data_IF_338326104038
#
_entry.id   IF_338326104038
#
_cell.length_a   1.000
_cell.length_b   1.000
_cell.length_c   1.000
_cell.angle_alpha   90.00
_cell.angle_beta   90.00
_cell.angle_gamma   90.00
#
_symmetry.space_group_name_H-M   'P 1'
#
loop_
_entity.id
_entity.type
_entity.pdbx_description
1 polymer ?
#
# COMPACT_ATOMS: atom_id res chain seq x y z
N UNK A 1 -8.89 14.49 11.67
CA UNK A 1 -9.23 14.17 10.59
C UNK A 1 -9.01 12.67 11.41
N UNK A 2 -9.55 11.77 11.19
CA UNK A 2 -9.80 10.31 12.14
C UNK A 2 -9.09 9.72 10.78
N UNK A 3 -7.83 9.32 11.15
CA UNK A 3 -6.67 8.12 10.72
C UNK A 3 -7.67 6.87 10.24
N UNK A 4 -8.01 6.65 9.09
CA UNK A 4 -8.79 5.63 8.78
C UNK A 4 -8.35 4.36 8.57
N UNK A 5 -7.31 4.38 8.02
CA UNK A 5 -5.71 3.44 8.03
C UNK A 5 -4.58 3.59 9.35
N UNK A 6 -4.46 2.42 9.73
CA UNK A 6 -3.61 2.58 10.94
C UNK A 6 -2.16 2.02 10.34
N UNK A 7 -1.64 2.66 11.47
CA UNK A 7 0.17 2.44 11.11
C UNK A 7 0.37 1.29 10.19
N UNK A 8 0.13 -0.26 10.88
CA UNK A 8 0.30 -0.70 9.75
C UNK A 8 -0.06 -0.95 8.71
N UNK A 9 -1.31 -0.81 8.00
CA UNK A 9 -2.20 -0.21 6.34
C UNK A 9 -1.45 0.49 6.03
N UNK A 10 -0.38 1.62 6.29
CA UNK A 10 0.56 2.39 6.14
C UNK A 10 1.80 2.03 5.77
N UNK A 11 2.72 1.29 6.86
CA UNK A 11 3.50 0.19 6.52
C UNK A 11 3.45 -0.47 5.16
N UNK A 12 2.41 -1.59 5.17
CA UNK A 12 2.31 -2.88 4.08
C UNK A 12 2.11 -1.64 2.93
N UNK A 13 1.19 -0.81 2.42
CA UNK A 13 0.97 0.30 1.45
C UNK A 13 2.73 0.65 1.30
N UNK A 14 3.44 1.45 1.89
CA UNK A 14 4.74 1.49 1.42
C UNK A 14 5.58 0.41 1.07
N UNK A 15 5.63 -0.77 1.40
CA UNK A 15 6.12 -2.06 0.99
C UNK A 15 5.55 -2.48 -0.23
N UNK A 16 3.95 -2.65 -0.56
CA UNK A 16 3.92 -3.20 -1.48
C UNK A 16 4.03 -2.39 -2.81
N UNK A 17 4.12 -0.79 -2.83
CA UNK A 17 4.24 0.31 -3.50
C UNK A 17 6.05 0.01 -3.74
N UNK A 18 6.80 0.05 -2.85
CA UNK A 18 8.16 0.28 -2.78
C UNK A 18 9.47 -0.49 -2.80
N UNK A 19 8.84 -2.02 -2.59
CA UNK A 19 9.58 -2.80 -2.14
C UNK A 19 10.53 -3.71 -3.81
N UNK A 20 9.66 -3.06 -4.80
CA UNK A 20 10.04 -3.43 -6.26
C UNK A 20 11.37 -3.07 -6.91
N UNK A 21 11.70 -1.69 -5.64
CA UNK A 21 13.28 -1.25 -6.20
C UNK A 21 14.58 -1.56 -5.38
N UNK A 22 15.23 -1.91 -6.33
CA UNK A 22 16.13 -2.72 -6.15
C UNK A 22 17.32 -1.41 -5.04
N UNK A 23 16.79 -1.39 -4.39
CA UNK A 23 17.50 -0.76 -3.62
C UNK A 23 17.46 -1.01 -2.24
N UNK A 24 18.59 -1.69 -2.13
CA UNK A 24 18.53 -2.94 -0.53
C UNK A 24 18.81 -1.79 0.84
N UNK A 25 19.02 -0.59 0.71
CA UNK A 25 19.36 0.53 1.50
C UNK A 25 17.51 0.82 2.08
N UNK A 26 17.10 1.30 0.67
CA UNK A 26 15.09 1.34 1.02
C UNK A 26 14.42 0.46 1.21
N UNK A 27 14.82 -0.89 0.69
CA UNK A 27 14.33 -2.15 1.69
C UNK A 27 14.36 -1.78 2.72
N UNK A 28 15.41 -1.98 3.21
CA UNK A 28 16.00 -2.01 5.06
C UNK A 28 15.33 -1.44 5.77
N UNK A 29 15.44 -0.24 5.32
CA UNK A 29 14.43 1.40 5.81
C UNK A 29 13.00 0.76 6.03
N UNK A 30 12.21 0.58 4.88
CA UNK A 30 10.73 -0.12 4.61
C UNK A 30 10.51 -1.44 5.64
N UNK A 31 11.42 -2.05 5.95
CA UNK A 31 11.40 -3.39 6.73
C UNK A 31 11.42 -2.93 8.10
N UNK A 32 12.50 -1.81 8.42
CA UNK A 32 12.25 -1.40 9.82
C UNK A 32 11.12 -0.60 10.29
N UNK A 33 10.41 0.34 9.42
CA UNK A 33 9.20 0.85 9.81
C UNK A 33 8.09 -0.40 9.93
N UNK A 34 8.29 -1.18 9.15
CA UNK A 34 6.68 -2.26 9.38
C UNK A 34 7.15 -2.76 10.57
N UNK A 35 8.26 -3.41 11.02
CA UNK A 35 8.64 -3.84 12.27
C UNK A 35 8.07 -2.87 13.32
N UNK A 36 8.60 -1.61 13.43
CA UNK A 36 8.28 -0.54 14.49
C UNK A 36 6.60 -0.47 14.05
N UNK A 37 5.66 -0.87 13.02
CA UNK A 37 4.40 -0.28 13.48
C UNK A 37 4.00 -2.10 13.51
N UNK A 38 4.81 -2.66 14.21
CA UNK A 38 4.05 -4.35 14.92
C UNK A 38 4.24 -5.39 13.70
N UNK A 39 4.69 -5.27 13.13
CA UNK A 39 4.57 -6.44 11.30
C UNK A 39 5.61 -7.18 11.65
N UNK A 40 5.10 -8.99 11.76
CA UNK A 40 5.91 -9.37 11.17
C UNK A 40 6.60 -9.70 10.40
N UNK A 41 7.77 -10.60 10.39
CA UNK A 41 9.01 -11.29 9.09
C UNK A 41 7.38 -10.96 7.48
N UNK A 42 6.65 -12.87 8.66
CA UNK A 42 5.37 -13.03 7.40
C UNK A 42 4.91 -12.03 6.78
N UNK A 43 4.46 -11.05 7.64
CA UNK A 43 3.38 -10.17 7.19
C UNK A 43 4.20 -9.00 6.43
N UNK A 44 5.65 -8.69 6.53
CA UNK A 44 6.48 -7.92 5.66
C UNK A 44 6.51 -8.34 4.39
N UNK A 45 7.06 -9.33 4.17
CA UNK A 45 6.83 -10.49 3.05
C UNK A 45 5.95 -11.02 2.34
N UNK A 46 4.42 -11.16 2.81
CA UNK A 46 3.40 -10.93 2.42
C UNK A 46 3.38 -9.36 1.25
N UNK A 47 3.63 -8.48 2.44
CA UNK A 47 3.04 -7.01 1.80
C UNK A 47 4.17 -6.73 0.98
N UNK A 48 5.34 -6.70 0.83
CA UNK A 48 5.95 -6.86 0.02
C UNK A 48 6.02 -7.23 -1.69
N UNK A 49 5.53 -8.59 -1.41
CA UNK A 49 4.83 -8.75 -2.84
C UNK A 49 2.96 -8.21 -3.26
N UNK A 50 2.71 -7.76 -2.40
CA UNK A 50 1.48 -6.94 -2.57
C UNK A 50 0.37 -8.03 -1.89
N UNK A 51 0.74 -8.28 -0.73
CA UNK A 51 -0.51 -9.32 -0.50
C UNK A 51 -0.71 -8.81 1.19
N UNK A 52 -1.97 -9.41 1.60
CA UNK A 52 -2.12 -9.63 3.30
C UNK A 52 -2.70 -10.51 3.87
N UNK A 53 -2.51 -10.55 5.20
CA UNK A 53 -3.55 -12.00 5.81
C UNK A 53 -4.52 -11.31 6.28
N UNK A 54 -4.74 -9.84 6.49
CA UNK A 54 -6.27 -9.54 6.61
C UNK A 54 -6.91 -9.25 5.28
N UNK A 55 -8.04 -9.05 5.30
CA UNK A 55 -8.78 -9.20 4.28
C UNK A 55 -9.05 -7.84 3.26
N UNK A 56 -9.31 -6.71 4.85
CA UNK A 56 -9.89 -5.42 3.90
C UNK A 56 -8.57 -5.19 3.72
N UNK A 57 -7.47 -5.38 3.87
CA UNK A 57 -5.96 -4.94 3.92
C UNK A 57 -5.32 -5.24 2.67
N UNK A 58 -5.46 -6.42 2.27
CA UNK A 58 -5.60 -7.06 1.02
C UNK A 58 -6.08 -6.07 -0.58
N UNK A 59 -7.23 -6.26 0.12
CA UNK A 59 -7.79 -5.45 -1.02
C UNK A 59 -7.58 -3.90 -1.41
N UNK A 60 -6.91 -3.11 -0.35
CA UNK A 60 -6.16 -1.81 -0.40
C UNK A 60 -5.06 -2.13 -0.87
N UNK A 61 -3.86 -3.21 -0.60
CA UNK A 61 -2.49 -3.22 -1.38
C UNK A 61 -2.89 -3.87 -2.64
N UNK A 62 -4.22 -3.92 -3.36
CA UNK A 62 -4.28 -4.65 -4.61
C UNK A 62 -4.91 -3.18 -5.28
N UNK A 63 -5.88 -2.89 -4.58
CA UNK A 63 -6.00 -1.39 -5.22
C UNK A 63 -4.99 -0.87 -5.40
N UNK A 64 -4.10 -0.30 -4.48
CA UNK A 64 -3.09 0.77 -4.37
C UNK A 64 -1.88 0.06 -5.83
N UNK A 65 -1.93 -0.92 -5.52
CA UNK A 65 -0.86 -1.50 -6.85
C UNK A 65 -1.58 -1.08 -8.24
N UNK A 66 -2.63 -1.49 -8.44
CA UNK A 66 -3.77 -1.02 -9.60
C UNK A 66 -2.89 0.02 -10.25
N UNK A 67 -3.35 1.23 -9.12
CA UNK A 67 -3.13 2.23 -9.40
C UNK A 67 -1.56 2.77 -9.86
N UNK A 68 -0.88 2.33 -9.30
CA UNK A 68 0.54 2.86 -10.18
C UNK A 68 0.72 1.54 -11.13
N UNK A 69 0.58 -0.12 -11.53
CA UNK A 69 0.82 -0.54 -12.34
C UNK A 69 0.02 -1.03 -13.36
N UNK A 70 -1.04 -0.63 -13.45
CA UNK A 70 -2.73 -0.64 -14.20
C UNK A 70 -2.90 0.92 -15.12
N UNK A 71 -3.51 -0.11 -16.24
CA UNK A 71 -4.23 1.14 -17.11
C UNK A 71 -5.97 1.30 -16.85
N UNK A 72 -6.33 2.22 -17.26
CA UNK A 72 -7.17 3.16 -16.31
C UNK A 72 -8.82 1.73 -16.76
N UNK A 73 -8.90 1.10 -17.61
CA UNK A 73 -9.43 -0.43 -17.05
C UNK A 73 -9.21 -1.08 -16.00
N UNK A 74 -7.87 -1.17 -16.07
CA UNK A 74 -7.55 -2.31 -14.43
C UNK A 74 -8.12 -1.36 -13.68
N UNK A 75 -7.64 -0.02 -13.35
CA UNK A 75 -8.09 0.71 -12.47
C UNK A 75 -9.78 1.02 -12.14
N UNK A 76 -10.40 1.39 -13.12
CA UNK A 76 -11.92 0.78 -12.95
C UNK A 76 -12.31 -0.07 -12.52
N UNK A 77 -11.68 -1.25 -12.97
CA UNK A 77 -12.21 -2.78 -12.57
C UNK A 77 -12.34 -2.80 -10.97
N UNK A 78 -10.37 -3.05 -10.58
CA UNK A 78 -10.05 -2.82 -9.26
C UNK A 78 -10.94 -1.82 -8.38
N UNK A 79 -11.73 -1.19 -8.68
CA UNK A 79 -12.42 0.11 -7.81
C UNK A 79 -13.38 -0.71 -7.79
N UNK A 80 -14.04 -0.89 -8.46
CA UNK A 80 -15.55 -1.83 -8.80
C UNK A 80 -15.50 -2.97 -7.83
N UNK A 81 -14.09 -3.50 -7.88
CA UNK A 81 -14.07 -4.86 -6.63
C UNK A 81 -14.16 -4.51 -5.52
N UNK A 82 -13.37 -3.40 -5.67
CA UNK A 82 -13.19 -2.74 -3.37
C UNK A 82 -13.97 -2.68 -3.43
N UNK A 83 -14.71 -1.99 -3.62
CA UNK A 83 -16.25 -1.26 -3.34
C UNK A 83 -17.62 -2.96 -2.96
N UNK A 84 -17.38 -3.18 -4.21
CA UNK A 84 -18.12 -4.83 -3.77
C UNK A 84 -17.63 -5.35 -2.68
N UNK A 85 -16.04 -5.32 -2.07
CA UNK A 85 -15.65 -5.80 -0.94
C UNK A 85 -15.59 -4.82 0.44
N UNK A 86 -16.58 -3.81 0.02
CA UNK A 86 -16.63 -2.95 1.17
C UNK A 86 -15.62 -1.81 1.41
N UNK A 87 -15.01 -1.60 0.52
CA UNK A 87 -14.12 0.40 0.65
C UNK A 87 -15.46 0.55 0.23
N UNK A 88 -15.84 2.07 0.81
CA UNK A 88 -16.27 3.02 0.23
C UNK A 88 -15.82 3.75 -0.45
N UNK A 89 -16.40 4.95 -1.22
CA UNK A 89 -16.23 6.17 -1.62
C UNK A 89 -14.52 6.66 -1.20
N UNK A 90 -15.25 7.33 0.51
CA UNK A 90 -14.01 7.59 0.99
C UNK A 90 -12.81 7.05 1.60
N UNK A 91 -13.15 5.73 1.71
CA UNK A 91 -11.93 4.97 1.58
C UNK A 91 -10.93 4.68 0.43
N UNK A 92 -11.58 4.37 -0.78
CA UNK A 92 -10.75 4.59 -1.53
C UNK A 92 -10.02 6.13 -2.23
N UNK A 93 -10.77 6.91 -1.82
CA UNK A 93 -10.02 8.57 -2.25
C UNK A 93 -8.96 8.18 -0.87
N UNK A 94 -9.00 7.98 0.13
CA UNK A 94 -7.79 7.95 1.30
C UNK A 94 -6.92 7.10 0.87
N UNK A 95 -6.92 5.41 0.01
CA UNK A 95 -5.91 4.79 -0.39
C UNK A 95 -5.12 5.79 -1.67
N UNK A 96 -6.30 6.43 -2.80
CA UNK A 96 -5.41 7.17 -3.58
C UNK A 96 -4.70 8.73 -3.37
N UNK A 97 -4.81 9.39 -2.58
CA UNK A 97 -4.63 9.93 -1.54
C UNK A 97 -2.52 9.65 -0.59
N UNK A 98 -2.80 8.61 -0.19
CA UNK A 98 -1.63 7.80 0.33
C UNK A 98 -0.41 7.53 -0.35
N UNK A 99 -1.47 6.63 -1.74
CA UNK A 99 -0.38 6.33 -2.74
C UNK A 99 0.54 7.98 -3.16
N UNK A 100 -0.13 8.56 -3.43
CA UNK A 100 0.10 10.02 -4.00
C UNK A 100 1.26 10.53 -3.12
N UNK A 101 0.65 10.36 -1.64
CA UNK A 101 1.77 11.09 -0.47
C UNK A 101 2.92 10.18 -0.38
N UNK A 102 2.70 8.43 -0.74
CA UNK A 102 4.05 7.76 -0.49
C UNK A 102 5.03 7.50 -1.49
N UNK A 103 4.52 8.17 -3.07
CA UNK A 103 5.48 8.28 -4.28
C UNK A 103 5.83 9.33 -4.52
N UNK A 104 5.00 10.63 -3.43
CA UNK A 104 5.86 12.01 -3.57
C UNK A 104 7.08 11.87 -2.65
N UNK A 105 7.09 11.57 -1.25
CA UNK A 105 8.07 10.97 -0.27
C UNK A 105 9.06 10.30 -0.57
N UNK A 106 8.62 9.01 -1.53
CA UNK A 106 10.05 8.52 -2.04
C UNK A 106 10.83 9.19 -3.16
N UNK A 107 10.53 10.15 -4.01
CA UNK A 107 10.68 10.62 -5.42
C UNK A 107 11.69 11.92 -4.53
N UNK A 108 11.60 12.50 -3.08
CA UNK A 108 12.43 13.11 -2.47
C UNK A 108 13.54 12.71 -1.80
N UNK A 109 13.09 11.24 -1.71
CA UNK A 109 14.19 10.26 -0.94
C UNK A 109 15.43 10.01 -2.14
N UNK A 110 14.84 10.34 -3.31
CA UNK A 110 16.30 9.43 -4.49
C UNK A 110 16.86 10.87 -4.68
N UNK A 111 16.53 12.17 -4.45
CA UNK A 111 17.35 13.65 -4.46
C UNK A 111 18.33 13.53 -4.03
#
# INVERSE_FOLDING_TARGET
MTEKFSFRVDAQLRLALLAGCGCQKRRALLEADARRAGLTGAEIDAAARGRSFDARTAIVLEYARTLIEGGEREINRSRLRAARLGLDAEDLAEVENKVARILSEAAADDL
#
